data_IF_900741395599
#
_entry.id   IF_900741395599
#
_cell.length_a   1.000
_cell.length_b   1.000
_cell.length_c   1.000
_cell.angle_alpha   90.00
_cell.angle_beta   90.00
_cell.angle_gamma   90.00
#
_symmetry.space_group_name_H-M   'P 1'
#
loop_
_entity.id
_entity.type
_entity.pdbx_description
1 polymer ?
#
# COMPACT_ATOMS: atom_id res chain seq x y z
N UNK A 1 -38.33 -4.16 1.16
CA UNK A 1 -36.94 -3.64 1.63
C UNK A 1 -36.32 -3.02 0.95
N UNK A 2 -35.70 -1.72 1.42
CA UNK A 2 -34.57 -0.65 1.22
C UNK A 2 -33.71 -1.78 0.58
N UNK A 3 -32.64 -0.41 -0.10
CA UNK A 3 -31.53 -0.39 -0.73
C UNK A 3 -30.52 -0.49 0.73
N UNK A 4 -29.92 -1.91 1.43
CA UNK A 4 -29.39 -2.13 2.18
C UNK A 4 -27.59 -1.14 1.81
N UNK A 5 -27.02 -0.56 2.53
CA UNK A 5 -25.80 0.37 2.06
C UNK A 5 -24.73 -0.84 3.23
N UNK A 6 -23.81 -1.25 2.46
CA UNK A 6 -22.57 -2.10 2.91
C UNK A 6 -22.00 -1.29 4.23
N UNK A 7 -22.17 0.09 4.39
CA UNK A 7 -21.34 0.62 5.80
C UNK A 7 -22.20 0.04 6.96
N UNK A 8 -23.73 0.17 7.04
CA UNK A 8 -24.17 -0.71 7.88
C UNK A 8 -24.16 -2.17 7.93
N UNK A 9 -23.47 -2.97 7.16
CA UNK A 9 -23.09 -4.60 7.44
C UNK A 9 -21.98 -4.61 7.75
N UNK A 10 -21.08 -3.81 7.87
CA UNK A 10 -19.73 -4.13 8.74
C UNK A 10 -19.44 -4.09 10.05
N UNK A 11 -20.88 -3.25 11.15
CA UNK A 11 -21.00 -3.07 12.39
C UNK A 11 -21.31 -4.56 13.11
N UNK A 12 -22.24 -5.68 12.22
CA UNK A 12 -23.29 -6.00 12.59
C UNK A 12 -22.24 -7.72 12.76
N UNK A 13 -22.87 -8.43 13.82
CA UNK A 13 -22.35 -9.65 13.69
C UNK A 13 -22.38 -10.64 12.53
N UNK A 14 -21.57 -11.82 12.70
CA UNK A 14 -21.42 -13.05 11.72
C UNK A 14 -23.02 -13.47 11.73
N UNK A 15 -23.38 -14.03 12.49
CA UNK A 15 -24.61 -14.47 12.98
C UNK A 15 -25.88 -13.76 12.11
N UNK A 16 -25.85 -12.23 12.50
CA UNK A 16 -27.02 -11.47 12.25
C UNK A 16 -26.51 -11.70 10.69
N UNK A 17 -25.84 -11.42 10.08
CA UNK A 17 -25.32 -11.10 8.71
C UNK A 17 -26.28 -12.53 7.87
N UNK A 18 -26.01 -13.43 8.60
CA UNK A 18 -26.23 -14.57 7.87
C UNK A 18 -28.30 -14.97 7.87
N UNK A 19 -28.63 -14.77 9.20
CA UNK A 19 -29.76 -14.61 8.80
C UNK A 19 -30.14 -13.62 8.05
N UNK A 20 -30.33 -12.59 8.06
CA UNK A 20 -30.15 -11.58 6.88
C UNK A 20 -30.15 -12.02 5.91
N UNK A 21 -29.34 -12.76 5.19
CA UNK A 21 -29.22 -13.35 4.05
C UNK A 21 -30.16 -14.52 3.63
N UNK A 22 -30.65 -15.06 4.53
CA UNK A 22 -31.68 -16.05 4.40
C UNK A 22 -32.89 -15.61 4.05
N UNK A 23 -33.31 -14.48 4.77
CA UNK A 23 -34.48 -14.03 4.50
C UNK A 23 -34.88 -13.32 3.36
N UNK A 24 -33.38 -12.91 2.75
CA UNK A 24 -33.12 -12.12 1.11
C UNK A 24 -33.14 -13.31 0.40
N UNK A 25 -32.95 -14.32 0.71
CA UNK A 25 -33.01 -15.55 -0.46
C UNK A 25 -34.31 -16.35 -0.54
N UNK A 26 -35.09 -16.06 0.86
CA UNK A 26 -36.18 -16.34 1.11
C UNK A 26 -37.71 -15.64 -0.16
N UNK A 27 -37.19 -13.91 0.18
CA UNK A 27 -37.72 -12.73 -0.62
C UNK A 27 -37.64 -13.22 -1.76
N UNK A 28 -36.12 -13.64 -2.36
CA UNK A 28 -36.11 -13.70 -3.76
C UNK A 28 -36.28 -15.08 -4.53
N UNK A 29 -36.76 -16.12 -3.61
CA UNK A 29 -37.51 -17.60 -4.31
C UNK A 29 -38.97 -16.88 -4.55
N UNK A 30 -39.66 -16.09 -3.19
CA UNK A 30 -41.42 -15.52 -3.56
C UNK A 30 -41.17 -14.72 -5.15
N UNK A 31 -40.20 -13.79 -5.44
CA UNK A 31 -40.04 -13.06 -6.24
C UNK A 31 -39.64 -13.59 -7.65
N UNK A 32 -39.03 -14.83 -7.61
CA UNK A 32 -39.01 -15.55 -9.12
C UNK A 32 -40.54 -16.11 -9.29
N UNK A 33 -41.36 -16.63 -8.33
CA UNK A 33 -42.26 -17.40 -8.53
C UNK A 33 -42.94 -16.26 -9.50
N UNK A 34 -43.20 -14.82 -8.31
CA UNK A 34 -44.07 -13.69 -9.07
C UNK A 34 -43.80 -13.71 -10.78
N UNK A 35 -42.81 -13.51 -10.83
CA UNK A 35 -42.32 -13.24 -12.11
C UNK A 35 -42.99 -14.02 -13.16
N UNK A 36 -42.65 -15.63 -13.22
CA UNK A 36 -43.38 -16.82 -13.99
C UNK A 36 -44.98 -16.35 -13.78
N UNK A 37 -45.81 -16.03 -12.91
CA UNK A 37 -47.20 -15.77 -12.51
C UNK A 37 -47.42 -14.84 -13.39
N UNK A 38 -46.52 -13.72 -14.11
CA UNK A 38 -46.90 -12.68 -14.74
C UNK A 38 -47.50 -11.68 -13.71
N UNK A 39 -46.60 -11.33 -12.16
CA UNK A 39 -47.12 -10.48 -11.59
C UNK A 39 -47.05 -8.98 -11.92
N UNK A 40 -47.52 -8.29 -10.52
CA UNK A 40 -47.07 -6.98 -11.21
C UNK A 40 -45.66 -6.02 -11.25
N UNK A 41 -45.79 -5.11 -11.99
CA UNK A 41 -44.17 -5.21 -12.42
C UNK A 41 -43.12 -4.17 -11.35
N UNK A 42 -44.10 -3.59 -10.09
CA UNK A 42 -43.52 -3.20 -9.04
C UNK A 42 -42.77 -4.47 -8.25
N UNK A 43 -43.16 -5.37 -7.99
CA UNK A 43 -42.20 -6.77 -7.79
C UNK A 43 -41.33 -7.19 -8.71
N UNK A 44 -41.55 -6.60 -10.07
CA UNK A 44 -40.63 -7.27 -11.02
C UNK A 44 -39.26 -6.71 -10.80
N UNK A 45 -39.33 -5.46 -10.61
CA UNK A 45 -38.18 -4.51 -9.88
C UNK A 45 -37.33 -4.30 -8.34
N UNK A 46 -38.18 -5.18 -7.84
CA UNK A 46 -37.30 -5.39 -6.59
C UNK A 46 -36.34 -6.60 -6.91
N UNK A 47 -36.44 -7.24 -7.63
CA UNK A 47 -35.30 -8.58 -8.22
C UNK A 47 -33.99 -8.30 -8.12
N UNK A 48 -33.64 -7.00 -8.75
CA UNK A 48 -32.96 -6.74 -9.36
C UNK A 48 -31.88 -5.91 -7.92
N UNK A 49 -32.85 -5.31 -6.81
CA UNK A 49 -32.62 -5.35 -5.39
C UNK A 49 -31.83 -5.87 -4.71
N UNK A 50 -33.15 -6.68 -4.69
CA UNK A 50 -32.16 -7.79 -3.77
C UNK A 50 -31.74 -8.95 -3.69
N UNK A 51 -31.44 -8.75 -5.46
CA UNK A 51 -29.71 -10.08 -5.92
C UNK A 51 -28.59 -8.70 -5.52
N UNK A 52 -28.37 -7.39 -5.51
CA UNK A 52 -27.79 -6.37 -5.68
C UNK A 52 -27.26 -6.10 -3.63
N UNK A 53 -28.58 -6.78 -3.07
CA UNK A 53 -28.43 -6.51 -1.71
C UNK A 53 -27.95 -8.12 -0.90
N UNK A 54 -28.08 -9.34 -1.35
CA UNK A 54 -27.75 -10.45 -1.27
C UNK A 54 -26.00 -10.26 -1.68
N UNK A 55 -25.78 -9.73 -2.85
CA UNK A 55 -24.50 -9.72 -3.34
C UNK A 55 -23.81 -8.76 -1.80
N UNK A 56 -24.22 -7.51 -1.44
CA UNK A 56 -23.63 -7.11 -0.86
C UNK A 56 -23.14 -7.92 0.55
N UNK A 57 -24.35 -8.34 1.16
CA UNK A 57 -24.02 -9.19 2.42
C UNK A 57 -22.88 -10.75 2.50
N UNK A 58 -23.35 -11.30 1.35
CA UNK A 58 -21.92 -12.00 1.21
C UNK A 58 -20.27 -11.34 0.97
N UNK A 59 -20.23 -10.44 0.29
CA UNK A 59 -19.55 -9.29 0.10
C UNK A 59 -18.51 -9.22 1.21
N UNK A 60 -19.42 -8.79 2.07
CA UNK A 60 -18.91 -8.56 3.59
C UNK A 60 -18.64 -9.66 4.59
N UNK A 61 -19.21 -10.74 4.23
CA UNK A 61 -18.91 -11.62 5.05
C UNK A 61 -17.23 -12.37 4.94
N UNK A 62 -17.57 -12.20 3.34
CA UNK A 62 -15.97 -12.65 2.60
C UNK A 62 -14.84 -11.89 2.62
N UNK A 63 -15.49 -10.40 2.81
CA UNK A 63 -14.18 -9.73 3.04
C UNK A 63 -13.44 -9.61 4.58
N UNK A 64 -14.28 -9.73 5.96
CA UNK A 64 -14.09 -10.15 6.88
C UNK A 64 -13.47 -11.57 7.05
N UNK A 65 -13.73 -12.50 6.57
CA UNK A 65 -13.49 -13.93 6.76
C UNK A 65 -12.04 -13.41 6.20
N UNK A 66 -11.44 -12.85 4.86
CA UNK A 66 -10.71 -12.77 4.16
C UNK A 66 -9.35 -11.88 5.12
N UNK A 67 -9.52 -10.63 6.02
CA UNK A 67 -9.23 -10.15 6.56
C UNK A 67 -8.47 -10.84 7.88
N UNK A 68 -9.01 -11.55 8.69
CA UNK A 68 -8.75 -12.44 9.61
C UNK A 68 -8.08 -13.55 9.54
N UNK A 69 -8.00 -14.04 7.79
CA UNK A 69 -7.34 -15.52 7.72
C UNK A 69 -5.91 -14.68 7.55
N UNK A 70 -5.69 -13.43 6.78
CA UNK A 70 -4.96 -12.70 6.61
C UNK A 70 -3.97 -12.50 7.83
N UNK A 71 -4.77 -11.71 8.87
CA UNK A 71 -4.13 -11.53 10.05
C UNK A 71 -3.56 -13.17 10.92
N UNK A 72 -4.14 -14.30 10.38
CA UNK A 72 -4.00 -15.50 11.25
C UNK A 72 -2.43 -15.62 10.60
N UNK A 73 -2.43 -15.63 9.14
CA UNK A 73 -1.32 -16.02 8.73
C UNK A 73 0.20 -15.24 8.06
N UNK A 74 -0.32 -13.64 8.65
CA UNK A 74 1.02 -12.95 8.53
C UNK A 74 2.13 -13.22 9.80
N UNK A 75 1.61 -13.96 10.79
CA UNK A 75 2.32 -14.23 12.11
C UNK A 75 2.93 -15.55 11.91
N UNK A 76 2.90 -16.44 11.05
CA UNK A 76 3.70 -17.63 10.83
C UNK A 76 4.30 -16.89 9.35
N UNK A 77 5.99 -17.32 9.43
CA UNK A 77 6.86 -16.93 8.04
C UNK A 77 6.26 -18.30 7.27
N UNK A 78 5.06 -18.82 6.86
CA UNK A 78 4.55 -20.11 6.15
C UNK A 78 3.97 -19.15 5.04
N UNK A 79 3.91 -19.68 3.90
CA UNK A 79 3.34 -18.65 2.33
C UNK A 79 2.19 -19.54 2.49
N UNK A 80 1.60 -19.40 2.62
CA UNK A 80 -0.08 -19.79 2.91
C UNK A 80 -0.59 -20.52 1.29
N UNK A 81 -0.68 -21.59 1.00
CA UNK A 81 -0.80 -22.65 0.10
C UNK A 81 -1.67 -22.17 -0.54
N UNK A 82 -2.59 -21.57 -0.08
CA UNK A 82 -3.93 -20.86 -0.81
C UNK A 82 -3.36 -19.78 -1.68
N UNK A 83 -3.72 -19.65 -3.13
CA UNK A 83 -3.34 -18.05 -3.83
C UNK A 83 -4.43 -17.27 -3.85
N UNK A 84 -5.45 -17.37 -3.14
CA UNK A 84 -6.64 -16.10 -3.01
C UNK A 84 -5.77 -15.23 -1.97
N UNK A 85 -5.18 -16.01 -0.88
CA UNK A 85 -4.62 -14.96 0.41
C UNK A 85 -3.47 -14.32 -0.15
N UNK A 86 -2.72 -14.50 -1.01
CA UNK A 86 -1.24 -13.96 -1.83
C UNK A 86 -2.11 -12.33 -2.05
N UNK A 87 -0.64 -11.33 -2.08
CA UNK A 87 -1.50 -10.28 -2.80
C UNK A 87 -1.59 -10.51 -4.41
N UNK A 88 -2.31 -10.24 -5.30
CA UNK A 88 -2.14 -10.38 -6.63
C UNK A 88 -1.16 -10.05 -7.28
N UNK A 89 -0.15 -10.36 -8.31
CA UNK A 89 1.17 -10.10 -8.67
C UNK A 89 0.23 -8.68 -10.09
N UNK A 90 0.42 -7.23 -9.29
CA UNK A 90 -0.04 -6.24 -10.25
C UNK A 90 0.91 -6.15 -11.45
N UNK A 91 0.43 -6.29 -12.75
CA UNK A 91 1.10 -6.24 -13.72
C UNK A 91 1.92 -4.89 -14.32
N UNK A 92 2.44 -4.07 -13.17
CA UNK A 92 2.74 -2.92 -13.19
C UNK A 92 3.58 -2.14 -11.97
N UNK A 93 3.47 -3.39 -10.71
CA UNK A 93 4.61 -3.09 -9.78
C UNK A 93 6.11 -3.87 -9.71
N UNK A 94 7.42 -3.42 -9.67
CA UNK A 94 8.47 -3.73 -9.94
C UNK A 94 8.58 -4.46 -8.09
N UNK A 95 7.62 -4.88 -8.06
CA UNK A 95 8.04 -5.64 -6.61
C UNK A 95 9.03 -6.67 -6.24
N UNK A 96 9.28 -7.02 -7.34
CA UNK A 96 10.19 -8.17 -7.64
C UNK A 96 11.77 -7.70 -8.63
N UNK A 97 11.62 -6.38 -8.60
CA UNK A 97 12.96 -5.88 -8.86
C UNK A 97 13.30 -5.02 -7.90
N UNK A 98 13.01 -4.83 -6.44
CA UNK A 98 13.97 -3.75 -5.88
C UNK A 98 14.50 -5.16 -4.80
N UNK A 99 13.99 -6.27 -4.63
CA UNK A 99 14.20 -7.72 -4.45
C UNK A 99 15.53 -8.35 -5.04
N UNK A 100 14.86 -8.07 -6.47
CA UNK A 100 16.30 -8.80 -7.53
C UNK A 100 17.43 -7.91 -7.18
N UNK A 101 16.88 -6.42 -7.57
CA UNK A 101 18.45 -5.51 -7.38
C UNK A 101 18.95 -5.90 -6.31
N UNK A 102 18.18 -6.09 -4.74
CA UNK A 102 19.44 -6.51 -3.48
C UNK A 102 19.72 -7.53 -3.75
N UNK A 103 19.49 -8.60 -4.48
CA UNK A 103 19.77 -10.02 -4.66
C UNK A 103 21.18 -9.84 -5.86
N UNK A 104 21.01 -8.42 -6.93
CA UNK A 104 22.10 -8.62 -7.87
C UNK A 104 23.19 -7.87 -6.87
N UNK A 105 23.03 -7.35 -5.48
CA UNK A 105 24.54 -6.38 -5.16
C UNK A 105 25.69 -7.37 -4.15
N UNK A 106 25.10 -8.74 -4.20
CA UNK A 106 26.37 -9.47 -4.09
C UNK A 106 27.29 -9.74 -5.08
N UNK A 107 28.11 -8.35 -5.06
CA UNK A 107 29.53 -8.79 -5.77
C UNK A 107 30.36 -9.46 -5.19
N UNK A 108 31.27 -10.18 -5.41
CA UNK A 108 32.18 -11.59 -4.87
C UNK A 108 33.28 -10.10 -4.32
N UNK A 109 33.43 -10.72 -2.71
CA UNK A 109 34.54 -9.44 -2.27
C UNK A 109 35.81 -9.50 -2.92
N UNK A 110 36.45 -10.25 -3.98
CA UNK A 110 37.52 -9.97 -4.84
C UNK A 110 36.87 -8.46 -5.89
N UNK A 111 35.75 -8.92 -6.33
CA UNK A 111 35.03 -7.06 -6.83
C UNK A 111 35.12 -6.23 -6.56
N UNK A 112 34.79 -5.89 -5.12
CA UNK A 112 34.53 -4.76 -4.31
C UNK A 112 36.56 -3.83 -3.66
N UNK A 113 37.20 -5.13 -3.71
CA UNK A 113 38.58 -5.06 -3.58
C UNK A 113 38.85 -4.36 -4.77
N UNK A 114 38.60 -4.83 -5.62
CA UNK A 114 39.07 -4.08 -6.92
C UNK A 114 39.07 -2.27 -7.42
N UNK A 115 37.55 -2.22 -6.58
CA UNK A 115 36.71 -1.22 -7.07
C UNK A 115 37.06 -0.06 -6.03
N UNK A 116 37.76 -0.68 -4.67
CA UNK A 116 38.26 0.37 -4.07
C UNK A 116 39.60 0.91 -4.71
N UNK A 117 40.25 0.00 -4.62
CA UNK A 117 41.72 -0.17 -5.04
C UNK A 117 42.37 0.88 -6.70
N UNK A 118 41.31 0.56 -7.66
CA UNK A 118 41.40 0.89 -9.09
C UNK A 118 39.92 1.40 -9.38
N UNK A 119 39.36 2.72 -8.44
CA UNK A 119 38.10 3.77 -9.05
C UNK A 119 38.37 4.07 -10.62
N UNK A 120 37.36 4.08 -11.40
CA UNK A 120 37.14 4.63 -12.90
C UNK A 120 37.46 6.39 -12.69
N UNK A 121 38.61 6.82 -13.16
CA UNK A 121 38.65 8.38 -12.70
C UNK A 121 38.21 8.44 -13.96
N UNK A 122 37.79 9.15 -14.96
CA UNK A 122 37.25 10.12 -15.93
C UNK A 122 38.41 11.11 -16.67
N UNK A 123 38.89 10.48 -17.47
CA UNK A 123 39.90 11.40 -17.92
C UNK A 123 39.28 12.06 -18.94
N UNK A 124 39.53 13.03 -18.61
CA UNK A 124 39.40 15.19 -19.83
C UNK A 124 40.29 14.91 -20.79
N UNK A 125 40.51 14.49 -21.73
CA UNK A 125 41.16 15.13 -23.08
C UNK A 125 41.48 16.48 -23.21
N UNK A 126 42.11 17.06 -22.73
CA UNK A 126 43.21 18.04 -23.18
C UNK A 126 43.85 19.35 -22.32
N UNK A 127 45.67 19.38 -22.65
CA UNK A 127 46.23 20.06 -21.93
C UNK A 127 46.10 21.01 -21.28
N UNK A 128 46.70 22.24 -20.34
CA UNK A 128 47.59 22.88 -19.70
C UNK A 128 47.68 22.84 -18.43
N UNK A 129 48.83 23.03 -17.67
CA UNK A 129 49.20 22.59 -16.53
C UNK A 129 49.87 23.78 -15.92
N UNK A 130 48.76 24.15 -14.74
CA UNK A 130 49.87 24.74 -13.31
C UNK A 130 49.06 24.74 -12.27
N UNK A 131 49.78 23.52 -11.16
CA UNK A 131 49.82 23.68 -9.45
C UNK A 131 49.12 24.66 -9.48
N UNK A 132 47.93 23.51 -8.50
CA UNK A 132 48.18 23.41 -7.23
C UNK A 132 48.53 24.53 -6.04
N UNK A 133 47.42 25.02 -5.30
CA UNK A 133 46.88 25.40 -3.93
C UNK A 133 46.36 26.11 -3.88
N UNK A 134 44.54 26.49 -3.27
CA UNK A 134 44.11 27.22 -2.51
C UNK A 134 42.60 26.81 -3.26
N UNK A 135 42.04 26.75 -2.41
CA UNK A 135 40.58 25.70 -2.53
C UNK A 135 39.83 25.37 -1.57
N UNK A 136 40.01 24.79 -0.39
CA UNK A 136 39.36 24.71 0.78
C UNK A 136 38.85 26.18 1.61
N UNK A 137 38.26 26.87 0.78
CA UNK A 137 38.09 28.29 1.93
C UNK A 137 36.54 28.69 0.58
N UNK A 138 35.32 29.09 1.18
CA UNK A 138 34.93 30.26 0.51
C UNK A 138 33.66 29.67 -0.28
N UNK A 139 32.50 29.29 0.25
CA UNK A 139 31.25 29.80 -0.05
C UNK A 139 30.88 29.74 0.88
N UNK A 140 31.02 31.14 1.47
CA UNK A 140 29.88 32.55 1.19
C UNK A 140 30.46 33.69 2.40
N UNK A 141 30.78 34.87 1.60
CA UNK A 141 30.67 35.95 2.35
C UNK A 141 30.83 37.26 0.99
N UNK A 142 30.12 38.10 0.68
CA UNK A 142 28.45 38.40 1.27
C UNK A 142 27.95 39.27 0.32
N UNK A 143 26.46 39.62 0.23
CA UNK A 143 25.87 40.64 0.74
C UNK A 143 24.30 40.73 1.29
N UNK A 144 24.43 40.61 2.57
CA UNK A 144 23.09 41.57 3.29
C UNK A 144 21.25 40.96 3.08
N UNK A 145 21.50 40.56 4.65
CA UNK A 145 20.12 40.78 5.27
C UNK A 145 19.11 39.89 4.81
N UNK A 146 18.70 39.38 6.24
CA UNK A 146 17.34 39.59 7.04
C UNK A 146 17.27 38.75 7.96
N UNK A 147 17.50 38.53 9.18
CA UNK A 147 16.27 37.89 10.64
C UNK A 147 17.48 36.54 11.33
N UNK A 148 17.96 37.46 12.47
CA UNK A 148 18.00 36.68 14.11
C UNK A 148 18.96 36.30 14.05
N UNK A 149 19.78 36.26 14.81
CA UNK A 149 20.41 37.12 16.37
C UNK A 149 19.37 36.67 17.63
N UNK A 150 19.62 35.28 17.63
CA UNK A 150 18.47 34.48 18.96
C UNK A 150 19.49 33.65 19.79
N UNK A 151 20.64 32.99 19.57
CA UNK A 151 21.36 32.12 20.13
C UNK A 151 22.59 31.90 20.84
N UNK A 152 23.34 33.51 20.59
CA UNK A 152 24.58 33.35 20.84
C UNK A 152 24.90 34.45 22.09
N UNK A 153 24.22 34.53 23.24
CA UNK A 153 24.34 34.67 24.35
C UNK A 153 24.17 33.62 25.60
N UNK A 154 23.81 32.67 25.32
CA UNK A 154 23.89 31.99 27.08
C UNK A 154 25.03 30.98 26.81
N UNK A 155 26.08 31.16 26.11
CA UNK A 155 27.24 30.38 26.85
C UNK A 155 28.57 31.07 27.38
N UNK A 156 28.70 32.51 27.59
CA UNK A 156 29.19 33.47 28.58
C UNK A 156 28.70 33.38 29.94
N UNK A 157 27.59 33.00 30.46
CA UNK A 157 27.42 32.72 32.15
C UNK A 157 27.79 31.65 32.69
N UNK A 158 28.50 30.72 32.26
CA UNK A 158 28.98 29.86 33.21
C UNK A 158 30.41 29.74 33.14
N UNK A 159 31.14 30.98 33.29
CA UNK A 159 32.25 30.65 33.97
C UNK A 159 32.44 32.24 34.62
N UNK A 160 31.80 32.46 35.45
CA UNK A 160 31.92 33.90 36.85
C UNK A 160 30.74 33.44 37.84
#
# INVERSE_FOLDING_TARGET
MGKIKARDLRGKKKEELLKQLDDLKVELSQLRVAKVTGGAASKLSKICVVRKSIARVLTVINQTQKENLRKFYKVRAMPSRHTYLRNPLSKTEPADEQSKATGRRLTTEHRLSYSVNFPMILHVDSPLFINTQQGICCVWCGLWCLVNLDQMLNILQISL
#
